data_IF_877333129671
#
_entry.id   IF_877333129671
#
_cell.length_a   1.000
_cell.length_b   1.000
_cell.length_c   1.000
_cell.angle_alpha   90.00
_cell.angle_beta   90.00
_cell.angle_gamma   90.00
#
_symmetry.space_group_name_H-M   'P 1'
#
loop_
_entity.id
_entity.type
_entity.pdbx_description
1 polymer ?
#
# COMPACT_ATOMS: atom_id res chain seq x y z
N UNK A 1 28.40 3.33 -15.47
CA UNK A 1 26.83 3.96 -15.09
C UNK A 1 25.96 2.97 -15.63
N UNK A 2 25.44 1.70 -15.13
CA UNK A 2 24.51 0.73 -14.67
C UNK A 2 22.89 1.54 -14.61
N UNK A 3 21.90 1.78 -15.67
CA UNK A 3 20.79 1.65 -15.19
C UNK A 3 19.96 1.03 -14.61
N UNK A 4 18.97 1.46 -13.26
CA UNK A 4 18.22 0.10 -12.82
C UNK A 4 17.07 0.53 -13.73
N UNK A 5 16.44 -1.17 -14.32
CA UNK A 5 15.70 -1.18 -15.41
C UNK A 5 14.25 -0.68 -14.27
N UNK A 6 14.14 -1.55 -13.08
CA UNK A 6 12.63 -1.33 -12.38
C UNK A 6 13.28 -2.07 -11.04
N UNK A 7 12.43 -1.51 -10.45
CA UNK A 7 12.25 -2.49 -8.92
C UNK A 7 10.59 -2.84 -8.42
N UNK A 8 10.88 -3.74 -7.81
CA UNK A 8 9.36 -4.73 -7.31
C UNK A 8 9.46 -4.29 -5.93
N UNK A 9 8.13 -4.59 -5.81
CA UNK A 9 7.60 -4.20 -4.31
C UNK A 9 6.52 -5.38 -4.21
N UNK A 10 6.48 -6.02 -3.14
CA UNK A 10 5.48 -6.96 -2.90
C UNK A 10 4.68 -6.76 -1.74
N UNK A 11 2.85 -6.88 -2.21
CA UNK A 11 1.92 -6.29 -1.30
C UNK A 11 1.54 -8.40 -1.29
N UNK A 12 1.73 -8.62 -0.08
CA UNK A 12 1.06 -10.53 0.04
C UNK A 12 2.38 -11.08 -0.42
N UNK A 13 3.42 -10.98 0.29
CA UNK A 13 4.56 -12.55 0.36
C UNK A 13 4.16 -13.85 0.35
N UNK A 14 4.37 -14.57 -0.02
CA UNK A 14 4.11 -16.04 -0.45
C UNK A 14 3.88 -17.06 1.21
N UNK A 15 5.06 -16.80 1.85
CA UNK A 15 4.76 -17.55 2.53
C UNK A 15 4.47 -16.78 3.93
N UNK A 16 4.22 -15.95 4.16
CA UNK A 16 3.84 -14.70 5.22
C UNK A 16 3.10 -13.82 5.08
N UNK A 17 2.60 -13.06 4.06
CA UNK A 17 1.49 -12.30 3.65
C UNK A 17 2.09 -11.26 4.03
N UNK A 18 3.39 -10.46 3.54
CA UNK A 18 4.05 -9.72 4.43
C UNK A 18 3.96 -8.79 3.20
N UNK A 19 3.69 -7.29 3.62
CA UNK A 19 3.83 -6.10 2.56
C UNK A 19 5.05 -5.10 2.76
N UNK A 20 5.41 -5.31 1.61
CA UNK A 20 6.60 -3.82 1.51
C UNK A 20 5.92 -2.62 1.50
N UNK A 21 6.93 -1.55 2.01
CA UNK A 21 6.95 -0.22 2.15
C UNK A 21 6.63 0.47 0.87
N UNK A 22 5.46 0.16 0.46
CA UNK A 22 5.86 0.65 -1.24
C UNK A 22 6.00 2.28 -1.21
N UNK A 23 5.23 2.70 0.28
CA UNK A 23 5.38 4.14 -0.02
C UNK A 23 6.69 4.78 0.77
N UNK A 24 7.31 3.75 1.22
CA UNK A 24 8.65 4.09 1.43
C UNK A 24 9.80 4.00 -0.10
N UNK A 25 9.43 3.33 -1.12
CA UNK A 25 9.97 2.86 -2.30
C UNK A 25 9.78 3.70 -3.06
N UNK A 26 8.80 4.34 -3.14
CA UNK A 26 8.27 5.82 -4.15
C UNK A 26 8.75 7.03 -3.71
N UNK A 27 8.89 6.86 -1.95
CA UNK A 27 9.82 8.30 -1.57
C UNK A 27 11.48 8.43 -1.92
N UNK A 28 11.82 6.94 -1.72
CA UNK A 28 12.82 6.98 -2.12
C UNK A 28 13.14 7.42 -3.73
N UNK A 29 12.57 6.52 -4.41
CA UNK A 29 12.36 7.13 -6.26
C UNK A 29 12.44 9.02 -5.73
N UNK A 30 11.70 9.34 -5.21
CA UNK A 30 11.77 10.97 -5.28
C UNK A 30 13.23 11.58 -5.07
N UNK A 31 13.70 10.93 -4.06
CA UNK A 31 14.70 11.59 -3.37
C UNK A 31 15.92 11.18 -4.66
N UNK A 32 15.83 9.50 -5.11
CA UNK A 32 17.04 9.84 -5.59
C UNK A 32 17.23 10.46 -7.53
N UNK A 33 15.41 10.80 -7.75
CA UNK A 33 15.23 11.35 -9.15
C UNK A 33 15.97 12.77 -8.72
N UNK A 34 15.93 13.53 -7.82
CA UNK A 34 17.25 14.44 -7.65
C UNK A 34 18.58 14.36 -8.13
N UNK A 35 18.98 13.34 -8.20
CA UNK A 35 20.58 12.95 -8.92
C UNK A 35 20.17 12.33 -9.79
N UNK A 36 19.51 12.53 -10.70
CA UNK A 36 19.12 11.79 -12.05
C UNK A 36 19.35 10.56 -12.19
N UNK A 37 18.54 9.73 -11.34
CA UNK A 37 18.54 8.23 -10.95
C UNK A 37 16.91 7.81 -10.71
N UNK A 38 16.55 7.22 -11.97
CA UNK A 38 15.40 6.62 -11.85
C UNK A 38 14.77 5.36 -11.98
N UNK A 39 13.99 4.63 -11.57
CA UNK A 39 13.32 3.31 -11.49
C UNK A 39 12.08 3.29 -12.06
N UNK A 40 11.83 2.18 -12.70
CA UNK A 40 10.49 1.88 -13.17
C UNK A 40 10.14 1.04 -11.42
N UNK A 41 8.24 1.29 -10.81
CA UNK A 41 8.16 0.37 -9.67
C UNK A 41 7.41 -0.15 -10.69
N UNK A 42 7.11 -2.04 -10.32
CA UNK A 42 5.71 -2.70 -10.93
C UNK A 42 5.38 -3.28 -9.05
N UNK A 43 4.62 -3.23 -8.66
CA UNK A 43 3.87 -3.25 -7.26
C UNK A 43 3.31 -5.22 -7.91
N UNK A 44 3.83 -6.28 -7.07
CA UNK A 44 3.65 -7.52 -7.60
C UNK A 44 2.24 -7.48 -5.98
N UNK A 45 1.04 -7.42 -6.67
CA UNK A 45 0.13 -7.69 -5.59
C UNK A 45 -1.08 -9.30 -6.09
N UNK A 46 -0.14 -9.73 -6.56
CA UNK A 46 -1.11 -11.27 -7.26
C UNK A 46 -2.16 -11.77 -5.67
N UNK A 47 -1.30 -11.63 -4.76
CA UNK A 47 -2.04 -12.06 -3.53
C UNK A 47 -3.28 -11.00 -2.75
N UNK A 48 -2.53 -9.92 -2.20
CA UNK A 48 -2.78 -8.32 -1.84
C UNK A 48 -3.76 -7.38 -2.86
N UNK A 49 -3.89 -7.86 -4.02
CA UNK A 49 -4.49 -6.81 -4.93
C UNK A 49 -5.90 -6.61 -4.62
N UNK A 50 -6.95 -7.71 -3.87
CA UNK A 50 -8.04 -7.53 -3.23
C UNK A 50 -8.27 -6.91 -1.86
N UNK A 51 -6.96 -6.72 -1.51
CA UNK A 51 -6.87 -6.14 -0.21
C UNK A 51 -6.60 -4.83 -0.06
N UNK A 52 -6.60 -3.98 -0.88
CA UNK A 52 -6.95 -2.13 -1.36
C UNK A 52 -8.29 -2.59 -1.23
N UNK A 53 -9.46 -2.87 -1.30
CA UNK A 53 -10.52 -2.93 -0.99
C UNK A 53 -11.66 -2.19 -0.18
N UNK A 54 -10.22 -2.95 0.92
CA UNK A 54 -10.85 -2.35 2.13
C UNK A 54 -10.57 -1.27 2.71
N UNK A 55 -9.44 -0.44 1.93
CA UNK A 55 -9.23 1.24 1.96
C UNK A 55 -10.01 1.89 1.32
N UNK A 56 -10.88 1.52 0.59
CA UNK A 56 -12.13 2.71 -0.26
C UNK A 56 -13.41 2.39 0.00
N UNK A 57 -13.60 3.99 0.25
CA UNK A 57 -15.21 4.13 0.20
C UNK A 57 -16.44 3.67 -1.09
N UNK A 58 -17.59 4.33 -0.33
CA UNK A 58 -18.37 3.46 -1.43
C UNK A 58 -18.40 4.21 -3.09
N UNK A 59 -17.63 5.41 -2.90
CA UNK A 59 -17.34 6.42 -4.04
C UNK A 59 -15.60 6.39 -4.46
N UNK A 60 -14.93 5.01 -4.29
CA UNK A 60 -13.96 4.73 -4.34
C UNK A 60 -12.55 5.89 -4.13
N UNK A 61 -12.69 6.72 -3.21
CA UNK A 61 -12.17 7.45 -2.58
C UNK A 61 -11.51 6.70 -1.80
N UNK A 62 -9.71 6.87 -1.25
CA UNK A 62 -9.40 6.19 -0.17
C UNK A 62 -9.44 7.08 0.95
N UNK A 63 -9.58 6.01 2.18
CA UNK A 63 -9.84 6.66 3.74
C UNK A 63 -8.93 6.98 4.53
N UNK A 64 -9.18 7.67 4.87
CA UNK A 64 -8.19 8.48 5.77
C UNK A 64 -8.01 7.24 7.13
N UNK A 65 -6.40 7.31 7.90
CA UNK A 65 -6.17 6.26 8.56
C UNK A 65 -7.06 5.90 9.48
N UNK A 66 -7.76 6.97 10.21
CA UNK A 66 -8.02 7.69 11.83
C UNK A 66 -9.67 7.59 11.47
N UNK A 67 -10.20 7.28 10.25
CA UNK A 67 -11.21 7.10 10.00
C UNK A 67 -11.80 5.84 9.95
N UNK A 68 -10.45 4.85 9.00
CA UNK A 68 -10.96 3.55 8.44
C UNK A 68 -11.51 2.87 9.27
N UNK A 69 -11.26 2.64 11.01
CA UNK A 69 -11.66 1.57 11.90
C UNK A 69 -13.34 1.89 11.68
N UNK A 70 -13.83 3.21 12.21
CA UNK A 70 -14.86 3.37 12.47
C UNK A 70 -15.70 2.96 10.66
N UNK A 71 -15.27 3.29 9.63
CA UNK A 71 -15.85 2.78 8.20
C UNK A 71 -15.71 1.54 7.91
N UNK A 72 -14.94 0.66 8.70
CA UNK A 72 -14.99 -0.77 8.50
C UNK A 72 -16.37 -1.21 9.24
N UNK A 73 -16.28 -0.98 10.89
CA UNK A 73 -17.50 -1.40 11.52
C UNK A 73 -18.09 -0.44 11.24
N UNK A 74 -18.86 0.47 10.71
CA UNK A 74 -20.32 1.04 9.57
C UNK A 74 -20.82 -0.22 9.13
N UNK A 75 -19.61 -0.16 8.22
CA UNK A 75 -19.78 -1.43 6.98
C UNK A 75 -19.89 -2.86 7.44
N UNK A 76 -19.72 -3.26 8.20
CA UNK A 76 -19.79 -4.82 9.05
C UNK A 76 -19.05 -5.41 7.96
N UNK A 77 -17.21 -4.86 7.85
CA UNK A 77 -15.97 -5.59 6.94
C UNK A 77 -15.22 -5.71 8.65
N UNK A 78 -15.31 -5.76 9.21
CA UNK A 78 -14.88 -6.22 10.97
C UNK A 78 -16.36 -6.11 11.68
N UNK A 79 -16.49 -7.70 12.18
CA UNK A 79 -17.47 -7.33 13.76
C UNK A 79 -16.97 -6.60 14.98
N UNK A 80 -15.85 -6.35 15.25
CA UNK A 80 -15.44 -5.21 16.31
C UNK A 80 -14.94 -3.70 15.87
N UNK A 81 -15.25 -2.85 16.55
CA UNK A 81 -14.62 -1.52 16.24
C UNK A 81 -13.44 -1.82 16.78
N UNK A 82 -12.24 -2.07 15.91
CA UNK A 82 -11.06 -2.33 16.56
C UNK A 82 -9.90 -1.74 15.51
N UNK A 83 -9.08 -1.70 15.51
CA UNK A 83 -7.70 -1.37 14.80
C UNK A 83 -7.30 -2.61 14.16
N UNK A 84 -7.37 -2.96 13.09
CA UNK A 84 -6.87 -4.50 12.61
C UNK A 84 -5.63 -3.85 11.55
N UNK A 85 -5.61 -2.78 11.00
CA UNK A 85 -4.64 -2.57 9.78
C UNK A 85 -3.95 -1.72 10.77
N UNK A 86 -2.16 -2.10 10.67
CA UNK A 86 -0.96 -1.24 10.81
C UNK A 86 -1.13 0.30 10.07
N UNK A 87 -0.62 1.61 10.74
CA UNK A 87 -0.42 2.20 9.77
C UNK A 87 0.50 2.34 8.50
N UNK A 88 1.51 1.31 9.10
CA UNK A 88 2.77 1.09 7.68
C UNK A 88 1.81 0.11 6.36
N UNK A 89 0.80 -0.29 6.49
CA UNK A 89 -0.32 -1.15 5.84
C UNK A 89 -0.60 -0.46 5.19
N UNK A 90 -2.18 0.53 5.46
CA UNK A 90 -2.34 1.52 5.27
C UNK A 90 -1.77 2.97 4.27
N UNK A 91 -0.58 2.97 4.65
CA UNK A 91 0.36 3.56 4.03
C UNK A 91 0.90 3.08 2.74
N UNK A 92 1.48 1.92 2.72
CA UNK A 92 1.76 1.00 1.47
C UNK A 92 0.69 0.55 0.31
N UNK A 93 -0.56 0.44 1.21
CA UNK A 93 -1.75 0.22 -0.02
C UNK A 93 -1.82 1.88 -0.77
N UNK A 94 -1.92 3.47 0.32
CA UNK A 94 -2.17 4.42 -0.56
C UNK A 94 -1.21 4.62 -1.48
N UNK A 95 0.13 4.11 -1.38
CA UNK A 95 1.55 4.55 -2.42
C UNK A 95 1.12 3.43 -3.50
N UNK A 96 -0.30 2.44 -3.74
CA UNK A 96 -0.86 1.55 -4.86
C UNK A 96 -1.47 2.57 -5.37
N UNK A 97 -1.22 3.68 -6.51
CA UNK A 97 -2.35 4.46 -7.34
C UNK A 97 -1.66 4.36 -8.41
#
# INVERSE_FOLDING_TARGET
NSPILGVVGVVGSTEEGAIDGIDKIVELRRVLEKDGIYFYLHVDAAYGGYGRAIFLDEDNNFIPFEELKDVHFKHNVFTENKNYILEEVHSAYKAIA
#
